data_IF_949684090927
#
_entry.id   IF_949684090927
#
_cell.length_a   1.000
_cell.length_b   1.000
_cell.length_c   1.000
_cell.angle_alpha   90.00
_cell.angle_beta   90.00
_cell.angle_gamma   90.00
#
_symmetry.space_group_name_H-M   'P 1'
#
loop_
_entity.id
_entity.type
_entity.pdbx_description
1 polymer ?
#
# COMPACT_ATOMS: atom_id res chain seq x y z
N UNK A 1 1.30 13.15 -19.69
CA UNK A 1 0.38 13.44 -18.37
C UNK A 1 -0.20 12.44 -17.90
N UNK A 2 -0.25 11.73 -16.68
CA UNK A 2 -0.18 10.48 -15.96
C UNK A 2 -1.49 9.76 -16.47
N UNK A 3 -2.95 10.67 -16.74
CA UNK A 3 -3.97 9.50 -17.64
C UNK A 3 -4.28 9.10 -18.75
N UNK A 4 -2.55 9.84 -19.72
CA UNK A 4 -2.29 9.43 -21.09
C UNK A 4 -1.95 8.14 -20.87
N UNK A 5 -0.66 8.39 -20.12
CA UNK A 5 0.44 7.09 -19.79
C UNK A 5 -0.59 6.08 -19.06
N UNK A 6 -1.27 6.15 -18.38
CA UNK A 6 -1.92 4.98 -17.52
C UNK A 6 -3.07 5.09 -18.90
N UNK A 7 -3.68 4.89 -20.06
CA UNK A 7 -4.32 4.55 -20.69
C UNK A 7 -3.56 4.05 -21.58
N UNK A 8 -2.16 4.30 -21.92
CA UNK A 8 -1.25 2.80 -22.89
C UNK A 8 -0.80 1.71 -21.93
N UNK A 9 -1.19 1.67 -20.85
CA UNK A 9 -0.83 0.39 -19.61
C UNK A 9 -1.99 0.20 -19.36
N UNK A 10 -2.74 0.54 -19.55
CA UNK A 10 -4.22 -0.08 -19.18
C UNK A 10 -4.27 -1.67 -19.36
N UNK A 11 -4.03 -1.94 -20.54
CA UNK A 11 -4.43 -3.48 -21.23
C UNK A 11 -3.29 -3.89 -20.60
N UNK A 12 -1.98 -3.60 -20.09
CA UNK A 12 -1.21 -4.47 -19.45
C UNK A 12 -1.67 -5.03 -18.05
N UNK A 13 -2.08 -4.11 -17.33
CA UNK A 13 -2.98 -4.19 -15.62
C UNK A 13 -3.85 -5.02 -15.84
N UNK A 14 -4.96 -4.99 -16.74
CA UNK A 14 -6.22 -5.89 -17.27
C UNK A 14 -5.77 -7.52 -17.11
N UNK A 15 -4.67 -7.88 -17.59
CA UNK A 15 -3.79 -9.27 -18.20
C UNK A 15 -3.54 -9.53 -16.91
N UNK A 16 -3.03 -8.40 -16.34
CA UNK A 16 -2.25 -8.48 -14.71
C UNK A 16 -3.39 -9.08 -13.75
N UNK A 17 -4.91 -8.52 -13.82
CA UNK A 17 -6.04 -8.38 -13.12
C UNK A 17 -6.59 -9.82 -13.09
N UNK A 18 -6.88 -10.15 -14.79
CA UNK A 18 -7.21 -11.62 -14.78
C UNK A 18 -6.26 -12.61 -14.58
N UNK A 19 -4.71 -12.41 -14.81
CA UNK A 19 -4.16 -13.65 -14.10
C UNK A 19 -4.01 -14.00 -12.45
N UNK A 20 -4.05 -12.92 -11.80
CA UNK A 20 -4.76 -12.48 -10.18
C UNK A 20 -6.09 -13.66 -10.03
N UNK A 21 -7.32 -12.90 -11.04
CA UNK A 21 -8.43 -13.46 -10.97
C UNK A 21 -8.98 -15.23 -10.89
N UNK A 22 -7.56 -15.54 -11.91
CA UNK A 22 -7.56 -17.37 -12.18
C UNK A 22 -7.17 -17.76 -11.43
N UNK A 23 -6.67 -17.17 -9.91
CA UNK A 23 -6.32 -18.18 -9.17
C UNK A 23 -7.37 -18.40 -7.77
N UNK A 24 -8.76 -17.80 -8.47
CA UNK A 24 -10.23 -18.80 -8.12
C UNK A 24 -10.31 -18.16 -6.19
N UNK A 25 -9.54 -17.20 -6.00
CA UNK A 25 -10.13 -16.83 -4.91
C UNK A 25 -11.17 -15.60 -4.82
N UNK A 26 -12.20 -15.83 -3.98
CA UNK A 26 -13.17 -14.88 -3.94
C UNK A 26 -13.16 -13.62 -3.10
N UNK A 27 -11.50 -13.42 -2.45
CA UNK A 27 -11.36 -11.98 -2.15
C UNK A 27 -10.60 -11.35 -2.97
N UNK A 28 -10.54 -11.70 -3.97
CA UNK A 28 -9.96 -10.99 -5.43
C UNK A 28 -11.08 -9.66 -5.53
N UNK A 29 -12.18 -10.08 -5.11
CA UNK A 29 -13.14 -9.13 -5.97
C UNK A 29 -14.28 -7.85 -4.87
N UNK A 30 -13.84 -9.12 -3.29
CA UNK A 30 -14.96 -8.70 -2.09
C UNK A 30 -13.86 -7.62 -1.42
N UNK A 31 -12.47 -8.42 -1.10
CA UNK A 31 -12.28 -7.81 -0.24
C UNK A 31 -10.55 -7.77 -0.73
N UNK A 32 -10.01 -7.12 -1.89
CA UNK A 32 -8.89 -6.99 -2.57
C UNK A 32 -7.56 -7.20 -1.63
N UNK A 33 -7.89 -6.25 -0.88
CA UNK A 33 -6.60 -5.75 -0.15
C UNK A 33 -6.60 -7.06 0.85
N UNK A 34 -7.55 -7.64 1.87
CA UNK A 34 -7.38 -8.73 2.53
C UNK A 34 -6.72 -9.88 2.19
N UNK A 35 -7.60 -9.91 0.28
CA UNK A 35 -6.50 -11.04 -0.46
C UNK A 35 -5.09 -10.74 -0.28
N UNK A 36 -4.79 -10.12 -0.92
CA UNK A 36 -3.32 -9.04 -0.89
C UNK A 36 -2.41 -9.38 0.59
N UNK A 37 -3.06 -8.97 1.68
CA UNK A 37 -2.27 -9.51 2.82
C UNK A 37 -2.42 -10.93 3.04
N UNK A 38 -2.94 -12.03 2.79
CA UNK A 38 -2.84 -13.56 3.13
C UNK A 38 -2.10 -13.88 2.59
N UNK A 39 -2.12 -13.64 0.88
CA UNK A 39 -1.30 -14.18 -0.14
C UNK A 39 -0.34 -14.14 0.30
N UNK A 40 0.23 -12.84 0.56
CA UNK A 40 1.70 -12.36 0.98
C UNK A 40 2.70 -12.87 1.97
N UNK A 41 1.46 -13.25 2.81
CA UNK A 41 1.79 -13.72 4.38
C UNK A 41 2.18 -15.13 4.00
N UNK A 42 1.42 -15.74 3.36
CA UNK A 42 1.81 -17.04 3.16
C UNK A 42 2.49 -17.38 2.10
N UNK A 43 3.27 -16.36 1.49
CA UNK A 43 4.08 -17.16 0.38
C UNK A 43 5.39 -15.95 0.35
N UNK A 44 6.09 -15.37 1.33
CA UNK A 44 7.10 -14.18 1.55
C UNK A 44 7.30 -14.01 3.16
N UNK A 45 8.38 -13.21 3.37
CA UNK A 45 8.25 -13.23 4.71
C UNK A 45 8.39 -11.33 4.86
N UNK A 46 7.14 -11.26 5.56
CA UNK A 46 6.20 -9.76 5.79
C UNK A 46 6.59 -9.16 6.92
N UNK A 47 7.18 -7.90 6.30
CA UNK A 47 8.13 -7.00 8.16
C UNK A 47 7.36 -5.90 7.82
N UNK A 48 6.70 -5.50 8.80
CA UNK A 48 5.83 -4.14 9.16
C UNK A 48 6.92 -3.10 10.53
N UNK A 49 7.20 -2.14 9.93
CA UNK A 49 7.87 -1.24 10.98
C UNK A 49 8.02 0.07 10.40
N UNK A 50 7.96 0.90 11.18
CA UNK A 50 8.15 2.53 10.63
C UNK A 50 9.26 2.38 10.21
N UNK A 51 9.19 3.78 9.17
CA UNK A 51 10.61 4.34 9.00
C UNK A 51 10.21 5.62 8.66
N UNK A 52 11.21 6.55 8.97
CA UNK A 52 10.60 7.85 8.78
C UNK A 52 11.56 8.50 7.62
N UNK A 53 11.02 8.51 6.65
CA UNK A 53 10.95 8.45 5.46
C UNK A 53 9.68 8.97 4.70
N UNK A 54 9.37 10.08 4.45
CA UNK A 54 7.86 10.30 3.80
C UNK A 54 7.61 10.05 2.50
N UNK A 55 8.80 9.79 1.95
CA UNK A 55 8.88 9.38 0.13
C UNK A 55 9.08 7.68 0.23
N UNK A 56 9.27 6.81 1.48
CA UNK A 56 9.44 5.82 1.33
C UNK A 56 8.21 4.97 2.01
N UNK A 57 7.47 4.05 0.89
CA UNK A 57 6.31 3.37 1.28
C UNK A 57 6.31 1.51 1.69
N UNK A 58 7.28 1.17 0.75
CA UNK A 58 7.36 -0.11 1.39
C UNK A 58 8.96 -0.70 0.19
N UNK A 59 9.17 -2.16 -0.14
CA UNK A 59 10.28 -2.77 -0.58
C UNK A 59 9.69 -4.42 -0.64
N UNK A 60 10.44 -4.81 -1.92
CA UNK A 60 10.38 -6.35 -2.39
C UNK A 60 11.45 -6.56 -2.03
N UNK A 61 11.91 -7.21 -1.70
CA UNK A 61 13.63 -7.33 -1.44
C UNK A 61 13.87 -9.07 -1.61
N UNK A 62 14.74 -9.74 -2.41
CA UNK A 62 15.49 -11.06 -2.58
C UNK A 62 16.80 -11.52 -1.75
N UNK A 63 16.51 -12.19 -0.82
CA UNK A 63 17.83 -12.37 -0.11
C UNK A 63 17.69 -13.96 0.60
N UNK A 64 19.08 -14.89 0.01
CA UNK A 64 19.29 -15.99 0.50
C UNK A 64 17.54 -17.10 0.01
N UNK A 65 17.52 -17.00 -1.12
CA UNK A 65 16.42 -18.11 -1.71
C UNK A 65 15.17 -17.52 -1.26
N UNK A 66 15.07 -16.33 -0.70
CA UNK A 66 13.54 -15.97 0.59
C UNK A 66 12.75 -14.46 -0.23
N UNK A 67 11.98 -14.36 -0.32
CA UNK A 67 11.54 -12.80 -0.74
C UNK A 67 10.95 -12.63 0.98
N UNK A 68 11.37 -11.36 0.71
CA UNK A 68 10.76 -10.18 1.78
C UNK A 68 10.17 -8.82 1.18
N UNK A 69 9.30 -8.68 2.05
CA UNK A 69 8.56 -7.25 1.83
C UNK A 69 8.55 -6.80 2.97
N UNK A 70 8.99 -5.26 2.96
CA UNK A 70 8.72 -4.44 3.83
C UNK A 70 7.92 -3.25 3.45
N UNK A 71 6.68 -3.00 4.37
CA UNK A 71 5.55 -2.57 4.23
C UNK A 71 5.70 -1.03 5.56
N UNK A 72 6.05 0.47 5.01
CA UNK A 72 6.48 1.52 5.97
C UNK A 72 5.11 1.79 7.08
N UNK A 73 5.20 1.77 7.67
CA UNK A 73 3.98 1.93 8.59
C UNK A 73 4.03 3.10 9.25
N UNK A 74 4.87 4.51 9.21
CA UNK A 74 4.78 5.68 9.29
C UNK A 74 4.20 6.31 8.88
N UNK A 75 3.89 5.98 7.41
CA UNK A 75 2.74 6.38 6.61
C UNK A 75 1.30 6.30 7.44
N UNK A 76 0.27 7.23 6.77
CA UNK A 76 -1.08 7.22 6.80
C UNK A 76 -1.56 6.20 6.34
N UNK A 77 -2.49 5.33 6.80
CA UNK A 77 -3.03 4.11 6.61
C UNK A 77 -4.07 3.83 5.42
N UNK A 78 -4.49 5.25 4.40
CA UNK A 78 -4.57 4.95 3.38
C UNK A 78 -3.56 4.92 2.45
N UNK A 79 -1.81 5.39 2.61
CA UNK A 79 -1.14 4.90 1.81
C UNK A 79 -0.45 3.65 2.19
N UNK A 80 -0.59 3.06 3.10
CA UNK A 80 -0.12 1.98 3.74
C UNK A 80 -0.78 0.79 3.33
N UNK A 81 -2.25 1.03 2.85
CA UNK A 81 -3.25 0.07 2.36
C UNK A 81 -2.97 0.14 0.87
N UNK A 82 -2.45 1.57 0.01
CA UNK A 82 -1.95 1.20 -1.18
C UNK A 82 -0.69 0.95 -1.35
N UNK A 83 -0.10 0.96 -0.88
CA UNK A 83 1.39 -0.24 -0.60
C UNK A 83 1.45 -1.64 -0.87
N UNK A 84 0.87 -1.95 0.45
CA UNK A 84 0.59 -3.38 0.29
C UNK A 84 -0.06 -3.72 -1.43
N UNK A 85 -1.12 -3.12 -2.10
CA UNK A 85 -1.05 -3.65 -3.50
C UNK A 85 -0.06 -3.23 -4.65
N UNK A 86 0.58 -2.46 -4.52
CA UNK A 86 1.96 -1.97 -4.80
C UNK A 86 3.30 -2.90 -4.78
N UNK A 87 3.48 -3.02 -3.67
CA UNK A 87 4.77 -4.01 -3.66
C UNK A 87 3.96 -5.40 -3.99
N UNK A 88 2.96 -5.51 -3.84
CA UNK A 88 2.21 -6.65 -4.41
C UNK A 88 2.51 -7.74 -5.69
N UNK A 89 2.32 -5.97 -6.75
CA UNK A 89 2.62 -6.03 -7.81
C UNK A 89 3.95 -6.33 -8.62
N UNK A 90 4.71 -5.87 -7.60
CA UNK A 90 6.66 -6.28 -8.00
C UNK A 90 6.98 -7.87 -7.29
N UNK A 91 6.41 -8.16 -6.12
CA UNK A 91 6.47 -9.43 -5.94
C UNK A 91 5.39 -10.67 -6.73
N UNK A 92 4.76 -9.89 -7.33
CA UNK A 92 4.20 -11.02 -8.43
C UNK A 92 4.14 -11.35 -9.75
N UNK A 93 4.77 -9.98 -10.47
CA UNK A 93 4.94 -9.38 -12.01
C UNK A 93 6.42 -9.58 -11.95
N UNK A 94 7.14 -8.18 -10.86
CA UNK A 94 8.83 -8.29 -11.60
C UNK A 94 9.51 -9.25 -10.79
N UNK A 95 9.28 -10.20 -9.96
CA UNK A 95 10.35 -11.61 -9.46
C UNK A 95 11.83 -11.80 -10.21
N UNK A 96 11.60 -11.94 -11.63
CA UNK A 96 12.64 -12.13 -11.96
C UNK A 96 13.60 -11.01 -11.99
N UNK A 97 13.18 -9.73 -12.27
CA UNK A 97 14.03 -8.55 -11.63
C UNK A 97 14.02 -8.33 -10.54
N UNK A 98 13.85 -8.96 -9.77
CA UNK A 98 14.31 -8.55 -8.19
C UNK A 98 15.05 -9.51 -7.95
N UNK A 99 15.20 -10.71 -8.38
CA UNK A 99 16.52 -11.91 -8.51
C UNK A 99 17.74 -11.02 -8.66
N UNK A 100 17.99 -10.68 -9.70
CA UNK A 100 18.73 -9.78 -10.12
C UNK A 100 19.10 -9.15 -9.34
N UNK A 101 21.18 -9.24 -8.60
CA UNK A 101 21.59 -8.55 -7.60
C UNK A 101 22.22 -7.11 -8.34
N UNK A 102 22.47 -6.90 -9.60
CA UNK A 102 22.41 -5.81 -10.29
C UNK A 102 21.61 -4.59 -10.31
N UNK A 103 20.22 -5.50 -10.02
CA UNK A 103 19.06 -4.44 -9.95
C UNK A 103 18.40 -4.21 -8.32
N UNK A 104 19.16 -5.08 -7.32
CA UNK A 104 18.84 -4.82 -5.40
C UNK A 104 19.26 -3.39 -5.14
N UNK A 105 19.20 -2.39 -5.80
CA UNK A 105 19.47 -0.97 -4.85
C UNK A 105 18.03 -0.74 -4.74
N UNK A 106 18.22 -0.77 -3.81
CA UNK A 106 17.14 0.39 -2.40
C UNK A 106 16.75 1.40 -2.99
N UNK A 107 15.60 1.43 -4.23
CA UNK A 107 15.49 2.88 -4.63
C UNK A 107 14.30 3.18 -3.97
N UNK A 108 14.44 4.21 -3.61
CA UNK A 108 13.33 5.17 -2.32
C UNK A 108 12.56 5.15 -3.66
N UNK A 109 11.20 5.01 -3.76
CA UNK A 109 9.64 4.91 -4.64
C UNK A 109 9.93 6.69 -5.05
N UNK A 110 10.45 7.09 -6.27
CA UNK A 110 10.22 8.54 -6.32
C UNK A 110 8.96 7.90 -7.14
N UNK A 111 7.94 8.60 -6.52
CA UNK A 111 6.53 8.61 -7.30
C UNK A 111 6.46 8.96 -8.69
N UNK A 112 7.65 9.69 -9.38
CA UNK A 112 7.97 9.99 -10.79
C UNK A 112 8.34 8.98 -11.51
N UNK A 113 8.77 7.96 -10.78
CA UNK A 113 9.60 6.49 -11.98
C UNK A 113 8.70 6.29 -12.58
N UNK A 114 9.39 6.03 -14.29
CA UNK A 114 8.18 5.47 -15.05
C UNK A 114 8.31 3.96 -14.78
N UNK A 115 9.21 3.32 -13.50
CA UNK A 115 8.64 2.09 -13.70
C UNK A 115 8.10 1.50 -12.35
N UNK A 116 7.88 2.89 -11.33
CA UNK A 116 6.88 2.77 -10.23
C UNK A 116 5.48 3.18 -10.40
N UNK A 117 5.07 3.21 -12.22
CA UNK A 117 3.89 3.80 -12.31
C UNK A 117 3.12 2.64 -12.57
N UNK A 118 3.64 1.55 -12.78
CA UNK A 118 2.38 0.41 -13.62
C UNK A 118 2.10 -0.24 -11.74
N UNK A 119 2.91 -0.65 -10.79
CA UNK A 119 2.61 -0.77 -9.67
C UNK A 119 1.24 0.16 -9.13
N UNK A 120 1.72 1.46 -9.28
CA UNK A 120 0.80 2.49 -8.77
C UNK A 120 -0.36 2.58 -9.86
N UNK A 121 -0.50 2.20 -10.82
CA UNK A 121 -1.67 1.74 -12.08
C UNK A 121 -2.34 0.72 -11.41
N UNK A 122 -1.49 -0.33 -10.98
CA UNK A 122 -2.53 -1.58 -10.79
C UNK A 122 -2.77 -2.16 -9.67
N UNK A 123 -2.08 -1.13 -8.72
CA UNK A 123 -2.62 -0.78 -7.10
C UNK A 123 -4.00 0.30 -6.94
N UNK A 124 -4.04 0.71 -8.23
CA UNK A 124 -5.21 1.60 -8.39
C UNK A 124 -6.69 0.82 -8.52
N UNK A 125 -6.12 0.31 -9.89
CA UNK A 125 -7.08 -0.95 -10.96
C UNK A 125 -7.68 -2.20 -9.75
N UNK A 126 -6.79 -2.90 -9.03
CA UNK A 126 -6.98 -3.95 -8.01
C UNK A 126 -7.92 -3.43 -6.75
N UNK A 127 -7.50 -2.14 -6.08
CA UNK A 127 -7.84 -1.36 -5.02
C UNK A 127 -9.75 -1.07 -5.17
N UNK A 128 -9.87 -0.54 -5.99
CA UNK A 128 -11.25 0.21 -6.74
C UNK A 128 -11.81 -0.47 -7.84
N UNK A 129 -13.01 -1.04 -7.35
CA UNK A 129 -13.89 -1.66 -7.98
C UNK A 129 -14.68 -0.67 -8.84
N UNK A 130 -14.39 -0.31 -9.94
CA UNK A 130 -15.31 0.75 -10.69
C UNK A 130 -16.71 0.84 -10.27
N UNK A 131 -17.17 -0.24 -11.04
CA UNK A 131 -18.85 0.23 -10.69
C UNK A 131 -19.27 0.42 -9.30
N UNK A 132 -18.32 0.26 -7.80
CA UNK A 132 -18.50 0.68 -6.41
C UNK A 132 -18.29 2.39 -6.55
N UNK A 133 -17.65 2.30 -7.10
CA UNK A 133 -17.01 3.86 -7.42
C UNK A 133 -17.52 4.42 -8.22
N UNK A 134 -18.03 4.51 -9.26
CA UNK A 134 -18.99 5.18 -10.25
C UNK A 134 -20.53 5.26 -9.60
N UNK A 135 -21.23 4.22 -8.48
CA UNK A 135 -22.35 4.56 -7.71
C UNK A 135 -22.06 5.32 -6.80
N UNK A 136 -20.64 5.01 -6.08
CA UNK A 136 -20.75 6.08 -4.66
C UNK A 136 -20.52 7.38 -5.04
N UNK A 137 -19.55 7.68 -6.19
CA UNK A 137 -19.59 8.92 -6.66
C UNK A 137 -21.57 9.48 -7.03
N UNK A 138 -21.91 9.03 -8.00
CA UNK A 138 -22.87 9.39 -8.56
C UNK A 138 -23.93 9.71 -7.10
N UNK A 139 -23.90 8.91 -6.43
CA UNK A 139 -24.39 8.91 -5.14
C UNK A 139 -23.86 10.27 -4.66
N UNK A 140 -22.75 10.43 -4.40
CA UNK A 140 -22.30 11.66 -3.22
C UNK A 140 -23.06 13.11 -4.49
N UNK A 141 -22.79 13.18 -5.99
CA UNK A 141 -22.88 14.37 -6.51
C UNK A 141 -24.45 14.75 -6.22
N UNK A 142 -25.45 13.38 -6.43
CA UNK A 142 -26.91 14.07 -5.86
C UNK A 142 -27.65 14.10 -4.49
N UNK A 143 -26.69 13.33 -3.51
CA UNK A 143 -27.10 13.96 -1.95
C UNK A 143 -26.50 15.06 -1.40
N UNK A 144 -25.06 14.88 -2.33
CA UNK A 144 -24.54 16.24 -1.48
C UNK A 144 -23.41 17.57 -2.16
N UNK A 145 -25.02 18.33 -3.23
CA UNK A 145 -24.81 18.87 -3.73
C UNK A 145 -23.81 20.41 -3.70
N UNK A 146 -24.14 20.77 -2.39
CA UNK A 146 -23.26 22.01 -1.64
C UNK A 146 -21.86 21.65 -1.65
N UNK A 147 -21.46 20.62 -1.80
CA UNK A 147 -20.11 20.14 -1.53
C UNK A 147 -19.23 20.05 -2.51
N UNK A 148 -18.19 20.79 -2.76
CA UNK A 148 -16.75 20.93 -3.56
C UNK A 148 -16.41 19.65 -3.65
N UNK A 149 -15.92 18.98 -5.23
CA UNK A 149 -14.90 17.92 -5.65
C UNK A 149 -14.19 17.17 -4.85
N UNK A 150 -13.64 18.01 -4.45
CA UNK A 150 -12.64 17.81 -3.46
C UNK A 150 -13.57 17.46 -2.19
N UNK A 151 -14.15 17.96 -1.75
CA UNK A 151 -15.29 17.28 -0.22
C UNK A 151 -15.42 15.80 -0.54
N UNK A 152 -16.57 15.70 -1.65
CA UNK A 152 -16.80 14.44 -2.33
C UNK A 152 -16.20 13.25 -2.15
N UNK A 153 -14.43 13.85 -2.79
CA UNK A 153 -13.86 12.86 -3.58
C UNK A 153 -13.02 11.88 -1.93
N UNK A 154 -12.88 12.72 -0.97
CA UNK A 154 -12.51 12.74 0.47
C UNK A 154 -13.52 11.61 1.39
N UNK A 155 -15.15 12.25 0.79
CA UNK A 155 -15.86 11.33 1.22
C UNK A 155 -15.98 9.50 0.78
N UNK A 156 -15.44 9.38 -0.72
CA UNK A 156 -14.91 8.36 -1.04
C UNK A 156 -13.80 6.94 -0.03
N UNK A 157 -12.95 8.34 0.39
CA UNK A 157 -11.77 7.16 1.44
C UNK A 157 -12.03 6.38 2.41
N UNK A 158 -13.24 7.09 3.11
CA UNK A 158 -14.18 5.91 3.95
C UNK A 158 -14.62 4.54 3.13
N UNK A 159 -14.59 4.80 2.18
CA UNK A 159 -15.17 3.18 1.49
C UNK A 159 -14.09 2.56 0.23
N UNK A 160 -13.25 3.38 -0.08
CA UNK A 160 -12.50 2.65 -0.55
C UNK A 160 -10.73 2.06 0.28
N UNK A 161 -10.55 2.84 1.31
CA UNK A 161 -9.15 3.70 1.97
C UNK A 161 -7.86 3.88 1.30
N UNK A 162 -7.83 4.46 0.71
CA UNK A 162 -6.83 4.71 -0.07
C UNK A 162 -6.49 6.19 -0.52
N UNK A 163 -5.19 6.57 -1.25
CA UNK A 163 -5.11 7.70 -1.09
C UNK A 163 -6.12 8.96 -1.84
N UNK A 164 -6.13 10.36 -1.58
CA UNK A 164 -6.57 10.74 -2.30
C UNK A 164 -6.49 10.99 -3.79
N UNK A 165 -5.71 11.48 -3.98
CA UNK A 165 -5.00 11.42 -5.10
C UNK A 165 -5.21 10.44 -6.31
N UNK A 166 -5.16 9.03 -5.71
CA UNK A 166 -5.57 8.03 -6.30
C UNK A 166 -6.85 7.98 -6.97
N UNK A 167 -7.97 8.22 -6.07
CA UNK A 167 -9.28 8.27 -6.74
C UNK A 167 -9.43 9.06 -7.72
N UNK A 168 -9.19 10.76 -7.24
CA UNK A 168 -8.87 11.73 -8.54
C UNK A 168 -8.54 11.11 -9.63
N UNK A 169 -7.50 10.13 -9.67
CA UNK A 169 -6.98 10.06 -11.09
C UNK A 169 -7.89 8.88 -11.37
N UNK A 170 -8.89 7.84 -11.04
CA UNK A 170 -9.51 6.98 -11.40
C UNK A 170 -11.03 7.32 -11.48
N UNK A 171 -11.13 8.52 -10.83
CA UNK A 171 -12.79 9.40 -11.51
C UNK A 171 -12.61 9.88 -12.64
N UNK A 172 -11.32 10.31 -13.01
CA UNK A 172 -11.24 11.19 -14.36
C UNK A 172 -10.63 9.96 -15.28
N UNK A 173 -10.16 9.14 -15.19
CA UNK A 173 -9.88 7.61 -16.20
C UNK A 173 -11.35 7.25 -16.78
N UNK A 174 -12.21 6.83 -15.23
CA UNK A 174 -13.53 6.46 -15.71
C UNK A 174 -14.44 7.83 -16.33
N UNK A 175 -14.00 9.15 -16.69
CA UNK A 175 -14.58 9.75 -17.26
C UNK A 175 -16.06 10.21 -16.21
N UNK A 176 -15.80 10.29 -14.89
CA UNK A 176 -17.23 10.99 -14.44
C UNK A 176 -16.45 11.98 -13.64
N UNK A 177 -15.39 12.90 -14.09
CA UNK A 177 -15.10 13.80 -13.37
C UNK A 177 -14.23 14.60 -15.15
N UNK A 178 -14.03 15.62 -14.82
CA UNK A 178 -12.72 16.13 -16.29
C UNK A 178 -11.84 16.36 -16.04
N UNK A 179 -10.63 16.28 -17.04
CA UNK A 179 -9.45 16.29 -16.73
C UNK A 179 -9.15 17.82 -16.03
N UNK A 180 -10.07 18.40 -16.89
CA UNK A 180 -9.91 19.98 -16.17
C UNK A 180 -9.86 20.29 -13.92
N UNK A 181 -10.95 19.39 -13.98
CA UNK A 181 -11.55 19.24 -12.78
C UNK A 181 -10.65 18.20 -12.14
N UNK A 182 -10.18 17.15 -12.43
CA UNK A 182 -8.82 16.34 -12.10
C UNK A 182 -8.16 17.23 -11.33
N UNK A 183 -7.67 18.04 -12.27
CA UNK A 183 -6.26 18.68 -12.40
C UNK A 183 -6.43 19.95 -10.74
N UNK A 184 -7.62 20.39 -10.86
CA UNK A 184 -7.91 21.19 -9.84
C UNK A 184 -7.95 20.60 -7.86
N UNK A 185 -8.43 19.65 -8.42
CA UNK A 185 -8.54 18.58 -7.08
C UNK A 185 -7.22 17.86 -7.01
N UNK A 186 -6.37 17.66 -7.29
CA UNK A 186 -4.83 17.72 -7.20
C UNK A 186 -4.30 18.51 -6.49
N UNK A 187 -4.66 19.22 -6.64
CA UNK A 187 -3.56 20.35 -5.96
C UNK A 187 -4.63 21.08 -4.83
N UNK A 188 -5.87 20.47 -4.58
CA UNK A 188 -6.45 20.57 -2.88
C UNK A 188 -5.64 20.01 -1.94
N UNK A 189 -5.63 20.96 -1.24
CA UNK A 189 -5.07 20.56 0.04
C UNK A 189 -5.63 19.79 1.46
N UNK A 190 -6.07 18.92 1.04
CA UNK A 190 -7.11 17.75 1.64
C UNK A 190 -6.64 17.67 3.26
N UNK A 191 -5.48 17.63 3.47
CA UNK A 191 -4.68 16.83 4.35
C UNK A 191 -5.62 17.95 5.59
N UNK A 192 -5.28 19.49 5.75
CA UNK A 192 -5.98 20.27 6.76
C UNK A 192 -7.33 20.62 6.42
N UNK A 193 -8.09 19.19 5.73
CA UNK A 193 -9.56 20.16 5.84
C UNK A 193 -10.01 18.60 5.63
N UNK A 194 -9.74 17.73 6.77
CA UNK A 194 -10.80 16.69 6.90
C UNK A 194 -12.12 16.71 7.27
N UNK A 195 -13.58 16.77 6.77
CA UNK A 195 -14.63 16.79 7.22
C UNK A 195 -14.61 15.87 8.84
N UNK A 196 -15.48 16.72 9.32
CA UNK A 196 -15.72 16.11 10.95
C UNK A 196 -16.05 14.73 11.18
N UNK A 197 -16.70 14.33 10.17
CA UNK A 197 -17.71 13.33 10.32
C UNK A 197 -16.93 12.47 9.62
N UNK A 198 -15.55 12.50 9.48
CA UNK A 198 -15.01 10.78 8.70
C UNK A 198 -13.95 10.59 9.51
N UNK A 199 -13.80 9.42 9.52
CA UNK A 199 -13.06 8.68 10.35
C UNK A 199 -11.53 8.85 10.11
N UNK A 200 -11.01 9.60 11.11
CA UNK A 200 -9.71 9.95 11.05
C UNK A 200 -8.36 9.57 11.50
N UNK A 201 -9.04 8.10 10.91
CA UNK A 201 -7.88 7.18 12.03
C UNK A 201 -6.70 6.37 10.19
N UNK A 202 -7.80 6.84 8.99
CA UNK A 202 -7.21 6.28 8.42
C UNK A 202 -5.87 7.46 7.68
N UNK A 203 -6.20 8.97 8.12
CA UNK A 203 -5.00 9.84 8.03
C UNK A 203 -3.78 9.75 8.84
N UNK A 204 -3.96 8.74 10.05
CA UNK A 204 -3.05 8.59 10.66
C UNK A 204 -2.23 7.42 10.51
N UNK A 205 -0.60 7.39 10.76
CA UNK A 205 -0.01 5.93 10.58
C UNK A 205 -0.42 5.28 11.75
N UNK A 206 0.08 3.78 11.32
CA UNK A 206 -0.69 2.57 12.20
C UNK A 206 0.62 2.75 13.46
N UNK A 207 1.52 2.58 12.53
CA UNK A 207 2.59 2.49 13.43
C UNK A 207 2.89 1.00 14.31
N UNK A 208 2.46 -0.08 13.25
CA UNK A 208 2.32 -1.42 13.30
C UNK A 208 3.48 -1.90 13.08
N UNK A 209 4.01 -2.77 13.96
CA UNK A 209 5.53 -3.69 14.22
C UNK A 209 5.37 -4.87 14.45
N UNK A 210 5.57 -5.42 13.05
CA UNK A 210 5.24 -6.99 12.99
C UNK A 210 6.17 -7.77 12.26
N UNK A 211 7.03 -8.57 12.47
CA UNK A 211 7.21 -9.68 11.55
C UNK A 211 7.13 -11.32 11.59
N UNK A 212 6.86 -11.18 10.23
CA UNK A 212 5.73 -12.38 9.86
C UNK A 212 6.57 -13.48 9.59
N UNK A 213 6.52 -14.56 10.27
CA UNK A 213 7.61 -15.86 10.42
C UNK A 213 8.59 -15.83 11.44
N UNK A 214 9.41 -14.96 12.00
CA UNK A 214 10.16 -14.56 12.99
C UNK A 214 10.16 -15.59 14.19
N UNK A 215 8.68 -15.70 15.08
CA UNK A 215 8.99 -16.31 15.95
C UNK A 215 8.78 -17.93 15.71
N UNK A 216 7.83 -18.47 14.84
CA UNK A 216 8.18 -19.62 14.03
C UNK A 216 9.22 -19.81 13.74
N UNK A 217 10.35 -18.69 12.88
CA UNK A 217 12.08 -19.70 12.79
C UNK A 217 12.23 -20.09 14.54
N UNK A 218 12.37 -19.35 15.18
CA UNK A 218 13.34 -20.13 16.44
C UNK A 218 12.39 -21.68 17.07
N UNK A 219 11.66 -21.92 16.87
CA UNK A 219 10.91 -22.79 17.18
C UNK A 219 11.45 -23.65 16.08
N UNK A 220 11.95 -23.53 14.39
CA UNK A 220 12.15 -24.42 13.89
C UNK A 220 13.64 -24.52 13.72
N UNK A 221 14.48 -23.60 14.69
CA UNK A 221 15.79 -23.66 14.53
C UNK A 221 15.99 -24.26 15.78
N UNK A 222 14.84 -24.39 16.54
CA UNK A 222 15.24 -25.34 18.15
C UNK A 222 15.69 -26.54 17.36
N UNK A 223 16.84 -27.10 18.00
CA UNK A 223 17.66 -28.49 17.72
C UNK A 223 18.52 -28.41 16.42
N UNK A 224 18.58 -27.30 15.25
CA UNK A 224 19.62 -26.90 14.49
C UNK A 224 20.61 -26.04 14.85
N UNK A 225 20.23 -25.25 15.83
CA UNK A 225 21.41 -24.64 15.77
C UNK A 225 21.76 -25.09 17.96
N UNK A 226 22.85 -24.46 17.86
CA UNK A 226 23.75 -24.05 19.62
C UNK A 226 22.58 -23.41 20.21
N UNK A 227 21.87 -23.49 21.30
CA UNK A 227 21.04 -23.04 22.60
C UNK A 227 21.33 -21.77 22.55
N UNK A 228 22.77 -21.56 22.91
CA UNK A 228 23.75 -20.39 23.26
C UNK A 228 23.54 -19.28 22.15
N UNK A 229 23.33 -19.56 20.53
CA UNK A 229 23.04 -18.84 19.47
C UNK A 229 21.82 -18.30 19.24
N UNK A 230 21.03 -19.50 19.41
CA UNK A 230 19.70 -19.12 19.56
C UNK A 230 19.50 -18.12 20.81
N UNK A 231 19.55 -18.02 21.83
CA UNK A 231 19.76 -16.95 22.47
C UNK A 231 19.92 -15.67 22.48
N UNK A 232 21.69 -16.34 21.51
CA UNK A 232 21.76 -14.76 21.34
C UNK A 232 21.33 -13.85 20.12
N UNK A 233 20.37 -14.67 19.03
CA UNK A 233 19.62 -14.39 17.97
C UNK A 233 17.99 -13.66 19.10
N UNK A 234 17.42 -14.30 19.73
CA UNK A 234 16.61 -13.64 20.58
C UNK A 234 17.10 -12.44 21.08
N UNK A 235 17.68 -11.90 21.67
CA UNK A 235 18.40 -10.78 22.42
C UNK A 235 18.60 -10.19 21.37
N UNK A 236 19.03 -10.28 20.34
CA UNK A 236 19.03 -9.44 19.46
C UNK A 236 18.12 -8.94 18.64
N UNK A 237 17.35 -9.89 18.52
CA UNK A 237 15.90 -9.34 18.37
C UNK A 237 15.21 -8.64 19.05
N UNK A 238 15.26 -8.70 20.22
CA UNK A 238 14.32 -7.84 21.30
C UNK A 238 14.76 -6.50 21.57
N UNK A 239 16.32 -6.25 21.04
CA UNK A 239 16.56 -4.89 21.06
C UNK A 239 16.15 -4.33 20.00
N UNK A 240 16.25 -5.14 18.78
CA UNK A 240 15.35 -4.42 17.48
C UNK A 240 13.78 -4.00 17.81
N UNK A 241 13.46 -5.09 18.34
CA UNK A 241 11.81 -4.39 18.30
C UNK A 241 11.80 -3.77 19.87
N UNK A 242 12.55 -3.69 20.92
CA UNK A 242 12.27 -2.10 21.44
C UNK A 242 12.83 -0.89 21.23
N UNK A 243 13.67 -0.84 19.79
CA UNK A 243 14.03 0.33 19.67
C UNK A 243 13.22 0.88 18.52
N UNK A 244 12.59 -0.03 18.01
CA UNK A 244 11.35 0.29 17.43
C UNK A 244 9.95 0.78 18.44
N UNK A 245 10.03 -0.15 18.84
CA UNK A 245 8.64 0.56 19.77
C UNK A 245 9.01 1.96 20.67
N UNK A 246 10.12 2.15 21.52
CA UNK A 246 10.65 3.63 21.81
C UNK A 246 10.64 4.23 20.18
N UNK A 247 10.90 4.19 19.23
CA UNK A 247 10.87 4.98 17.94
C UNK A 247 9.42 5.53 17.96
N UNK A 248 8.51 4.50 17.61
CA UNK A 248 6.60 4.72 17.71
C UNK A 248 6.34 5.49 19.14
N UNK A 249 6.57 4.98 20.52
CA UNK A 249 6.29 6.11 20.90
C UNK A 249 6.77 7.63 21.32
N UNK A 250 8.60 7.86 20.83
CA UNK A 250 8.41 9.20 20.68
C UNK A 250 7.29 9.75 19.81
N UNK A 251 7.15 9.66 18.42
CA UNK A 251 6.31 9.52 17.58
C UNK A 251 5.07 10.22 17.65
N UNK A 252 4.36 9.38 18.84
CA UNK A 252 3.29 9.49 19.14
C UNK A 252 3.06 10.51 19.82
N UNK A 253 4.24 11.32 20.71
CA UNK A 253 4.22 11.98 21.52
C UNK A 253 4.46 13.65 20.99
N UNK A 254 4.87 13.12 19.65
CA UNK A 254 5.46 14.98 19.02
C UNK A 254 3.97 15.33 18.06
N UNK A 255 3.19 13.92 17.94
CA UNK A 255 1.86 14.16 17.33
C UNK A 255 0.54 14.79 17.79
N UNK A 256 1.09 14.45 19.45
CA UNK A 256 -0.01 15.47 20.37
C UNK A 256 0.06 16.18 20.74
#
# INVERSE_FOLDING_TARGET
>A
MILEHNKTHLPKIKKALDSISSLGDPLTNVKPLDFIKTYLYEHTNVLQFPIQNPDYGGLVYYYNGDYYIHINTAQPRIYENFMWAHEFYHFFFDRDNIKNPEQNFIKIDQIYDEKERLPNLFASEFLINDFVLERSFRFLDTFYTKQSLPEKVMRLINIFQIPYKALVVKLAQNELISINDAKKALDYDYRNRIPHDMDKSFFVPSYTINFSGFEGLFDKAKGLMHEEDLQSIKKSYGKIYEQLLALVHNQRRTER
#
